data_IF_960474047775
#
_entry.id   IF_960474047775
#
_cell.length_a   1.000
_cell.length_b   1.000
_cell.length_c   1.000
_cell.angle_alpha   90.00
_cell.angle_beta   90.00
_cell.angle_gamma   90.00
#
_symmetry.space_group_name_H-M   'P 1'
#
loop_
_entity.id
_entity.type
_entity.pdbx_description
1 polymer ?
#
# COMPACT_ATOMS: atom_id res chain seq x y z
N UNK A 1 9.30 10.58 7.34
CA UNK A 1 9.33 8.87 6.93
C UNK A 1 9.55 8.86 5.69
N UNK A 2 9.62 8.21 4.14
CA UNK A 2 9.78 8.14 3.10
C UNK A 2 8.83 7.49 2.44
N UNK A 3 7.44 8.76 2.25
CA UNK A 3 6.44 7.88 1.45
C UNK A 3 6.57 7.07 0.02
N UNK A 4 7.81 7.36 -0.65
CA UNK A 4 7.83 6.33 -1.92
C UNK A 4 8.27 4.88 -1.74
N UNK A 5 9.09 4.92 -0.61
CA UNK A 5 9.80 3.92 0.07
C UNK A 5 8.57 3.06 1.31
N UNK A 6 7.71 3.51 1.46
CA UNK A 6 6.53 3.02 2.01
C UNK A 6 5.62 2.79 0.88
N UNK A 7 5.33 2.94 -0.11
CA UNK A 7 4.85 2.56 -1.22
C UNK A 7 5.51 1.14 -1.76
N UNK A 8 6.55 1.36 -1.83
CA UNK A 8 7.51 0.36 -2.40
C UNK A 8 7.36 -1.27 -1.51
N UNK A 9 7.36 -0.81 -0.32
CA UNK A 9 7.55 -1.85 0.67
C UNK A 9 5.76 -2.36 0.59
N UNK A 10 4.95 -1.42 1.01
CA UNK A 10 3.24 -1.74 0.64
C UNK A 10 3.01 -3.25 -0.60
N UNK A 11 3.66 -2.60 -1.26
CA UNK A 11 3.31 -3.40 -2.67
C UNK A 11 3.49 -4.40 -2.66
N UNK A 12 5.23 -4.57 -2.30
CA UNK A 12 5.39 -5.83 -1.82
C UNK A 12 5.00 -6.86 -1.24
N UNK A 13 4.72 -6.23 -0.16
CA UNK A 13 4.04 -6.68 0.98
C UNK A 13 2.84 -7.41 0.40
N UNK A 14 1.96 -6.79 0.20
CA UNK A 14 0.44 -6.92 -0.05
C UNK A 14 0.82 -8.45 -1.50
N UNK A 15 1.90 -8.44 -2.70
CA UNK A 15 1.92 -9.49 -3.12
C UNK A 15 2.15 -10.48 -2.53
N UNK A 16 2.91 -10.32 -1.58
CA UNK A 16 3.07 -11.74 -0.47
C UNK A 16 2.51 -12.29 0.59
N UNK A 17 1.61 -11.49 0.59
CA UNK A 17 0.22 -12.34 1.28
C UNK A 17 -0.50 -13.30 0.36
N UNK A 18 -1.02 -14.54 1.37
CA UNK A 18 -2.18 -15.56 1.06
C UNK A 18 -2.78 -15.27 -0.12
N UNK A 19 -2.62 -15.86 -1.20
CA UNK A 19 -3.55 -15.74 -2.62
C UNK A 19 -5.12 -15.32 -2.13
N UNK A 20 -6.14 -15.79 -1.29
CA UNK A 20 -7.04 -15.72 -0.92
C UNK A 20 -6.97 -14.90 0.19
N UNK A 21 -6.20 -14.27 0.98
CA UNK A 21 -6.12 -12.58 1.78
C UNK A 21 -5.83 -11.68 0.54
N UNK A 22 -4.97 -11.99 0.09
CA UNK A 22 -5.16 -10.91 -0.97
C UNK A 22 -5.66 -10.85 -2.57
N UNK A 23 -6.56 -11.42 -2.64
CA UNK A 23 -7.78 -11.42 -3.67
C UNK A 23 -8.61 -10.70 -2.78
N UNK A 24 -9.06 -10.57 -1.40
CA UNK A 24 -10.23 -10.02 -0.43
C UNK A 24 -9.73 -8.33 -0.33
N UNK A 25 -8.10 -8.52 0.06
CA UNK A 25 -7.83 -7.12 0.15
C UNK A 25 -8.01 -6.33 -1.28
N UNK A 26 -7.18 -6.87 -2.27
CA UNK A 26 -7.20 -5.90 -3.33
C UNK A 26 -8.98 -5.76 -4.16
N UNK A 27 -9.96 -6.70 -4.04
CA UNK A 27 -11.23 -6.38 -4.61
C UNK A 27 -11.73 -5.48 -3.52
N UNK A 28 -11.46 -5.58 -2.15
CA UNK A 28 -12.34 -4.27 -1.13
C UNK A 28 -11.25 -2.95 -1.81
N UNK A 29 -10.05 -2.46 -1.59
CA UNK A 29 -9.22 -1.90 -2.30
C UNK A 29 -9.67 -0.88 -3.48
N UNK A 30 -10.14 -1.72 -4.66
CA UNK A 30 -10.15 -1.75 -5.70
C UNK A 30 -11.80 -0.60 -5.39
N UNK A 31 -12.92 -1.46 -4.82
CA UNK A 31 -13.85 -0.40 -4.80
C UNK A 31 -13.81 0.36 -4.28
N UNK A 32 -13.01 0.81 -2.88
CA UNK A 32 -12.62 1.78 -2.41
C UNK A 32 -12.15 3.06 -3.16
N UNK A 33 -11.21 2.83 -3.96
CA UNK A 33 -10.40 3.24 -5.47
C UNK A 33 -11.44 4.34 -6.23
N UNK A 34 -12.46 3.49 -6.59
CA UNK A 34 -13.32 3.34 -7.40
C UNK A 34 -14.41 4.92 -6.98
N UNK A 35 -14.64 4.69 -5.78
CA UNK A 35 -15.43 5.55 -4.97
C UNK A 35 -14.54 6.30 -4.13
N UNK A 36 -13.33 6.86 -4.51
CA UNK A 36 -12.42 7.99 -3.90
C UNK A 36 -12.39 8.22 -5.13
N UNK A 37 -12.27 7.77 -6.48
CA UNK A 37 -12.00 8.80 -7.87
C UNK A 37 -13.06 9.24 -7.93
N UNK A 38 -14.92 9.22 -7.18
CA UNK A 38 -15.89 9.91 -7.64
C UNK A 38 -16.23 11.36 -6.58
N UNK A 39 -15.09 11.05 -5.56
CA UNK A 39 -15.20 11.91 -4.34
C UNK A 39 -14.58 13.16 -5.06
N UNK A 40 -14.91 14.64 -4.70
CA UNK A 40 -14.22 15.78 -4.60
C UNK A 40 -13.46 15.78 -3.13
N UNK A 41 -14.27 15.23 -1.90
CA UNK A 41 -13.95 15.78 -0.84
C UNK A 41 -13.93 14.20 -0.14
N UNK A 42 -13.26 14.42 1.19
CA UNK A 42 -12.95 13.35 2.11
C UNK A 42 -14.79 13.25 2.39
N UNK A 43 -15.38 13.61 2.78
CA UNK A 43 -16.68 14.05 3.54
C UNK A 43 -17.73 13.50 2.43
N UNK A 44 -17.86 13.29 1.33
CA UNK A 44 -17.96 13.03 -0.09
C UNK A 44 -17.42 11.39 -0.36
N UNK A 45 -16.44 10.83 -0.28
CA UNK A 45 -15.67 9.93 -0.13
C UNK A 45 -16.63 9.14 1.27
N UNK A 46 -16.58 9.67 2.50
CA UNK A 46 -16.93 8.86 3.25
C UNK A 46 -18.49 8.73 3.12
N UNK A 47 -19.08 9.38 2.64
CA UNK A 47 -20.81 9.51 2.32
C UNK A 47 -21.17 8.41 1.07
N UNK A 48 -20.15 8.22 0.73
CA UNK A 48 -19.72 7.34 -0.68
C UNK A 48 -19.46 5.41 -0.04
N UNK A 49 -18.16 5.44 0.69
CA UNK A 49 -17.94 4.57 1.81
C UNK A 49 -19.79 3.81 2.62
N UNK A 50 -20.34 4.42 3.16
CA UNK A 50 -21.63 4.08 3.84
C UNK A 50 -22.73 3.82 2.56
N UNK A 51 -23.03 4.36 1.61
CA UNK A 51 -23.87 4.24 1.18
C UNK A 51 -23.71 2.78 -0.05
N UNK A 52 -22.71 2.85 -0.41
CA UNK A 52 -22.53 1.80 -1.12
C UNK A 52 -21.55 0.46 -0.60
N UNK A 53 -21.27 0.66 0.75
CA UNK A 53 -20.75 -0.29 1.70
C UNK A 53 -19.60 -1.32 0.75
N UNK A 54 -18.57 -0.78 0.71
CA UNK A 54 -17.57 -1.75 -0.20
C UNK A 54 -17.28 -3.35 0.62
N UNK A 55 -17.06 -3.25 1.32
CA UNK A 55 -17.23 -4.47 2.67
C UNK A 55 -18.11 -5.46 2.55
N UNK A 56 -19.25 -5.18 2.65
CA UNK A 56 -20.72 -5.72 2.26
C UNK A 56 -20.57 -6.29 0.52
N UNK A 57 -20.32 -6.09 -0.33
CA UNK A 57 -20.23 -6.14 -1.34
C UNK A 57 -18.93 -7.39 -1.40
N UNK A 58 -17.84 -6.91 -0.56
CA UNK A 58 -16.50 -7.94 -0.69
C UNK A 58 -17.58 -9.41 -0.01
N UNK A 59 -18.17 -9.30 0.94
CA UNK A 59 -18.87 -10.41 1.63
C UNK A 59 -19.49 -11.36 0.63
N UNK A 60 -20.34 -10.66 0.20
CA UNK A 60 -21.30 -10.92 -0.81
C UNK A 60 -20.43 -12.00 -1.95
N UNK A 61 -19.35 -11.27 -2.60
CA UNK A 61 -18.30 -11.95 -3.41
C UNK A 61 -17.59 -13.00 -3.17
N UNK A 62 -17.24 -12.92 -1.59
CA UNK A 62 -16.57 -14.08 -1.18
C UNK A 62 -17.47 -15.11 -1.10
N UNK A 63 -18.47 -15.26 -0.37
CA UNK A 63 -19.49 -16.11 -0.22
C UNK A 63 -19.41 -15.90 1.56
N UNK A 64 -18.54 -15.02 2.10
CA UNK A 64 -18.45 -14.74 3.50
C UNK A 64 -19.53 -14.08 4.31
N UNK A 65 -19.91 -14.17 5.69
CA UNK A 65 -20.35 -13.23 6.46
C UNK A 65 -19.80 -11.91 6.90
N UNK A 66 -20.61 -11.09 6.22
CA UNK A 66 -19.70 -9.68 7.32
C UNK A 66 -18.92 -9.30 8.23
N UNK A 67 -19.44 -10.48 9.56
CA UNK A 67 -18.46 -10.37 10.55
C UNK A 67 -17.05 -11.35 9.83
N UNK A 68 -17.05 -12.45 9.12
CA UNK A 68 -16.49 -12.98 9.01
C UNK A 68 -15.33 -12.53 7.93
N UNK A 69 -15.36 -11.35 6.95
CA UNK A 69 -15.18 -10.81 5.95
C UNK A 69 -14.00 -9.48 6.98
N UNK A 70 -14.80 -8.49 8.08
CA UNK A 70 -14.13 -7.63 8.46
C UNK A 70 -12.95 -8.12 9.31
N UNK A 71 -13.56 -9.50 10.20
CA UNK A 71 -12.21 -10.50 11.02
C UNK A 71 -11.50 -10.65 9.45
N UNK A 72 -11.22 -10.69 8.48
CA UNK A 72 -9.92 -11.30 7.69
C UNK A 72 -9.62 -9.85 7.14
N UNK A 73 -10.04 -8.62 6.69
CA UNK A 73 -9.91 -7.57 6.42
C UNK A 73 -8.66 -6.85 7.67
N UNK A 74 -9.24 -6.67 8.98
CA UNK A 74 -8.59 -6.51 10.31
C UNK A 74 -7.11 -7.51 10.14
N UNK A 75 -7.29 -8.81 10.55
CA UNK A 75 -5.83 -9.55 9.97
C UNK A 75 -4.82 -9.24 8.99
N UNK A 76 -5.65 -8.91 7.72
CA UNK A 76 -4.53 -8.63 6.90
C UNK A 76 -4.11 -7.35 6.72
N UNK A 77 -4.67 -6.09 7.30
CA UNK A 77 -4.22 -5.28 7.69
C UNK A 77 -3.24 -4.74 8.86
N UNK A 78 -3.68 -5.57 9.92
CA UNK A 78 -2.11 -6.07 10.97
C UNK A 78 -0.93 -6.78 10.66
N UNK A 79 -1.15 -7.68 9.43
CA UNK A 79 -0.02 -8.85 8.90
C UNK A 79 0.95 -7.40 8.21
N UNK A 80 -0.11 -6.49 6.71
CA UNK A 80 0.56 -5.88 6.41
C UNK A 80 1.48 -4.79 7.65
N UNK A 81 0.69 -3.77 8.04
CA UNK A 81 1.50 -2.91 9.25
C UNK A 81 2.90 -3.70 9.97
N UNK A 82 2.23 -4.82 10.50
CA UNK A 82 3.61 -5.11 11.26
C UNK A 82 5.01 -5.74 10.22
N UNK A 83 4.51 -5.93 9.01
CA UNK A 83 5.50 -6.08 8.25
C UNK A 83 6.32 -5.12 7.42
N UNK A 84 5.25 -4.35 7.21
CA UNK A 84 5.98 -2.30 6.92
C UNK A 84 6.79 -1.92 7.99
N UNK A 85 6.30 -2.02 9.32
CA UNK A 85 7.47 -1.49 10.24
C UNK A 85 8.79 -2.66 10.38
N UNK A 86 8.58 -3.71 10.60
CA UNK A 86 9.89 -4.87 9.96
C UNK A 86 10.71 -4.30 9.17
N UNK A 87 10.37 -3.82 8.00
CA UNK A 87 10.77 -3.82 7.23
C UNK A 87 11.59 -2.19 6.92
N UNK A 88 10.66 -1.48 7.52
CA UNK A 88 11.34 -0.09 7.64
C UNK A 88 12.05 0.01 8.68
N UNK A 89 12.19 -0.82 9.48
CA UNK A 89 13.31 -0.82 10.95
C UNK A 89 14.92 -1.41 10.09
N UNK A 90 14.66 -2.22 9.10
CA UNK A 90 15.65 -2.85 8.73
C UNK A 90 16.26 -2.21 7.11
N UNK A 91 15.64 -0.65 6.79
CA UNK A 91 15.45 -0.49 5.03
C UNK A 91 16.43 0.70 5.13
N UNK A 92 17.66 0.89 4.28
CA UNK A 92 18.45 2.16 4.29
C UNK A 92 17.95 2.62 2.65
N UNK A 93 17.63 4.20 2.95
CA UNK A 93 16.64 4.95 1.84
C UNK A 93 18.08 6.19 1.80
N UNK A 94 19.08 5.95 1.17
CA UNK A 94 19.94 7.15 0.87
C UNK A 94 20.12 7.95 -0.25
N UNK A 95 20.05 9.00 -0.59
CA UNK A 95 19.98 10.10 -1.63
C UNK A 95 21.47 10.13 -2.32
N UNK A 96 21.99 9.79 -3.11
CA UNK A 96 22.91 9.83 -4.05
C UNK A 96 23.09 10.35 -5.03
N UNK A 97 22.19 11.30 -5.28
CA UNK A 97 21.77 12.33 -6.57
C UNK A 97 23.49 13.21 -7.05
N UNK A 98 23.72 13.96 -5.34
CA UNK A 98 24.60 15.03 -5.51
C UNK A 98 25.65 14.08 -5.88
N UNK A 99 26.26 13.36 -4.91
CA UNK A 99 27.35 12.16 -5.48
C UNK A 99 27.74 11.64 -6.92
N UNK A 100 26.34 11.03 -7.35
CA UNK A 100 26.35 10.82 -9.06
C UNK A 100 26.84 11.77 -9.98
N UNK A 101 26.20 13.13 -9.69
CA UNK A 101 26.29 14.35 -10.19
C UNK A 101 27.85 15.24 -10.19
N UNK A 102 28.46 14.42 -8.94
CA UNK A 102 29.87 15.35 -9.36
C UNK A 102 30.97 14.63 -9.60
N UNK A 103 30.80 12.79 -9.86
CA UNK A 103 31.18 12.30 -10.38
C UNK A 103 30.81 12.10 -12.02
N UNK A 104 29.87 12.57 -12.59
CA UNK A 104 29.20 12.30 -13.70
C UNK A 104 28.10 13.61 -14.50
N UNK A 105 29.00 14.64 -15.14
CA UNK A 105 28.68 15.72 -15.25
C UNK A 105 27.78 15.64 -16.60
N UNK A 106 27.07 14.94 -17.20
CA UNK A 106 26.09 14.61 -18.40
C UNK A 106 25.02 14.09 -17.91
N UNK A 107 24.96 13.81 -16.51
CA UNK A 107 23.41 14.09 -15.90
C UNK A 107 22.60 14.92 -15.86
N UNK A 108 21.43 15.19 -16.58
CA UNK A 108 20.54 16.00 -16.12
C UNK A 108 19.75 16.52 -15.04
N UNK A 109 19.22 17.17 -14.94
CA UNK A 109 19.15 18.15 -13.19
C UNK A 109 17.89 17.63 -13.24
N UNK A 110 17.28 16.63 -13.87
CA UNK A 110 15.57 16.15 -13.73
C UNK A 110 15.84 14.54 -13.41
N UNK A 111 16.93 14.26 -13.02
CA UNK A 111 17.44 13.03 -12.55
C UNK A 111 17.81 12.39 -11.23
N UNK A 112 17.10 12.04 -10.43
CA UNK A 112 17.30 12.01 -8.74
C UNK A 112 17.80 10.62 -8.83
N UNK A 113 19.20 10.25 -8.00
CA UNK A 113 19.63 9.02 -7.94
C UNK A 113 19.36 8.20 -6.72
N UNK A 114 18.92 7.38 -5.87
CA UNK A 114 19.23 7.01 -4.62
C UNK A 114 19.16 5.41 -4.64
N UNK A 115 20.16 4.92 -3.18
CA UNK A 115 20.50 3.61 -3.09
C UNK A 115 19.42 3.64 -2.15
N UNK A 116 18.61 1.93 -2.19
CA UNK A 116 17.82 1.10 -1.51
C UNK A 116 18.53 -0.06 -1.12
N UNK A 117 18.68 -0.26 0.27
CA UNK A 117 18.81 -1.80 0.22
C UNK A 117 18.23 -2.26 1.50
N UNK A 118 17.90 -3.44 1.54
CA UNK A 118 16.77 -3.78 3.04
C UNK A 118 17.55 -5.03 3.73
N UNK A 119 18.10 -5.07 4.95
CA UNK A 119 18.56 -6.14 5.72
C UNK A 119 17.68 -7.04 6.21
N UNK A 120 17.89 -8.41 5.45
CA UNK A 120 17.47 -9.31 5.71
C UNK A 120 17.41 -9.56 7.84
N UNK A 121 17.07 -9.65 8.72
CA UNK A 121 17.06 -9.95 9.90
C UNK A 121 17.49 -11.35 10.41
#
# INVERSE_FOLDING_TARGET
MNTHLMEILSREIIKSLPSRQKDIYEYVVNLEDELASQASTSDEFMSLLVKHSPHRQAAEHFNLSFGQLMMTMHKIEDTISMQLEQKMEHAQWLDLTEKVRMQNKNIGDHVKYFYFSLHEA
#
